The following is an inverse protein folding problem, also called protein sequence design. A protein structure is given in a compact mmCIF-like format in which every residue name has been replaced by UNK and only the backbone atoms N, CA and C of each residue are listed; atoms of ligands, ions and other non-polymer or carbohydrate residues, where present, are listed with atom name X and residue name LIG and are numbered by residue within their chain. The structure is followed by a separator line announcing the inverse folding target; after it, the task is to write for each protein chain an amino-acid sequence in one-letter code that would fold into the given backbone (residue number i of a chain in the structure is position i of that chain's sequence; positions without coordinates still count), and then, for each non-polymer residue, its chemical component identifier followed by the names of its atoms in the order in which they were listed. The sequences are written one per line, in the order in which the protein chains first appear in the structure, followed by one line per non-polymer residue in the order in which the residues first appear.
data_IF_754298392847
#
_entry.id   IF_754298392847
#
_cell.length_a   1.000
_cell.length_b   1.000
_cell.length_c   1.000
_cell.angle_alpha   90.00
_cell.angle_beta   90.00
_cell.angle_gamma   90.00
#
_symmetry.space_group_name_H-M   'P 1'
#
loop_
_entity.id
_entity.type
_entity.pdbx_description
1 polymer ?
#
# COMPACT_ATOMS: atom_id res chain seq x y z
N UNK A 1 -1.87 -31.85 -2.68
CA UNK A 1 -1.12 -30.07 -1.80
C UNK A 1 -0.60 -29.25 -2.31
N UNK A 2 -0.89 -28.73 -3.50
CA UNK A 2 0.13 -27.63 -3.52
C UNK A 2 -0.35 -26.35 -3.51
N UNK A 3 0.59 -25.88 -2.61
CA UNK A 3 0.71 -24.37 -1.73
C UNK A 3 0.68 -23.73 -2.76
N UNK A 4 -0.38 -23.07 -3.05
CA UNK A 4 -0.69 -21.93 -4.20
C UNK A 4 0.34 -20.78 -3.21
N UNK A 5 1.06 -19.80 -4.45
CA UNK A 5 1.93 -19.07 -3.50
C UNK A 5 1.71 -17.92 -2.84
N UNK A 6 1.74 -17.50 -1.76
CA UNK A 6 0.79 -16.44 -0.92
C UNK A 6 0.77 -15.76 -1.64
N UNK A 7 -0.74 -14.90 -1.72
CA UNK A 7 -0.83 -13.38 -2.72
C UNK A 7 -1.00 -13.07 -1.58
N UNK A 8 0.00 -11.74 -1.48
CA UNK A 8 0.44 -10.34 -0.98
C UNK A 8 -1.31 -10.24 -0.62
N UNK A 9 -2.23 -9.67 -1.65
CA UNK A 9 -3.67 -9.22 -0.85
C UNK A 9 -4.79 -10.71 -1.10
N UNK A 10 -5.26 -11.25 -0.35
CA UNK A 10 -6.29 -11.83 -0.59
C UNK A 10 -7.53 -11.51 -0.21
N UNK A 11 -8.69 -10.66 -0.76
CA UNK A 11 -9.48 -10.47 -0.56
C UNK A 11 -10.89 -11.28 -0.17
N UNK A 12 -10.84 -12.35 -0.77
CA UNK A 12 -11.62 -13.90 -0.31
C UNK A 12 -11.02 -14.23 1.48
N UNK A 13 -9.92 -14.30 1.07
CA UNK A 13 -9.20 -14.64 2.65
C UNK A 13 -9.43 -13.96 3.86
N UNK A 14 -9.66 -12.61 3.82
CA UNK A 14 -9.69 -11.59 4.74
C UNK A 14 -11.25 -11.37 4.80
N UNK A 15 -12.21 -11.31 4.13
CA UNK A 15 -13.68 -11.27 3.58
C UNK A 15 -13.61 -12.73 4.92
N UNK A 16 -13.40 -14.19 4.92
CA UNK A 16 -13.74 -14.82 5.56
C UNK A 16 -12.84 -14.74 6.77
N UNK A 17 -11.67 -14.26 7.31
CA UNK A 17 -11.13 -13.91 8.48
C UNK A 17 -12.30 -13.58 9.28
N UNK A 18 -12.00 -11.86 8.81
CA UNK A 18 -12.61 -11.02 8.98
C UNK A 18 -14.51 -11.31 9.99
N UNK A 19 -15.39 -11.82 8.32
CA UNK A 19 -16.16 -12.34 9.23
C UNK A 19 -17.10 -13.63 8.48
N UNK A 20 -16.74 -14.81 9.17
CA UNK A 20 -17.14 -15.87 8.76
C UNK A 20 -18.36 -16.39 7.87
N UNK A 21 -19.88 -15.64 8.55
CA UNK A 21 -20.75 -15.74 8.07
C UNK A 21 -21.18 -15.14 6.93
N UNK A 22 -20.97 -13.67 7.21
CA UNK A 22 -20.96 -13.24 5.88
C UNK A 22 -20.46 -13.75 4.66
N UNK A 23 -19.18 -14.22 4.88
CA UNK A 23 -18.70 -15.02 4.11
C UNK A 23 -19.12 -15.79 2.66
N UNK A 24 -20.09 -16.69 3.90
CA UNK A 24 -20.83 -17.87 3.44
C UNK A 24 -22.50 -17.11 2.63
N UNK A 25 -22.93 -16.35 2.78
CA UNK A 25 -23.61 -15.43 2.49
C UNK A 25 -23.70 -14.68 1.25
N UNK A 26 -22.22 -13.93 0.82
CA UNK A 26 -22.01 -13.54 -0.32
C UNK A 26 -21.71 -14.16 -1.12
N UNK A 27 -22.45 -13.92 -2.11
CA UNK A 27 -22.08 -14.74 -4.10
C UNK A 27 -20.32 -14.27 -4.21
N UNK A 28 -20.60 -15.74 -4.67
CA UNK A 28 -19.05 -15.86 -5.21
C UNK A 28 -18.42 -14.87 -6.45
N UNK A 29 -19.59 -14.54 -7.22
CA UNK A 29 -19.14 -13.49 -7.96
C UNK A 29 -18.95 -12.03 -7.89
N UNK A 30 -19.52 -11.52 -6.65
CA UNK A 30 -19.34 -10.46 -5.92
C UNK A 30 -18.10 -10.29 -5.17
N UNK A 31 -17.75 -11.28 -4.23
CA UNK A 31 -16.46 -11.14 -3.87
C UNK A 31 -15.21 -11.04 -5.44
N UNK A 32 -15.34 -11.87 -6.37
CA UNK A 32 -14.85 -11.54 -7.19
C UNK A 32 -14.78 -10.36 -8.18
N UNK A 33 -15.80 -10.01 -8.21
CA UNK A 33 -16.23 -8.89 -8.45
C UNK A 33 -14.97 -7.38 -7.99
N UNK A 34 -15.52 -7.66 -6.59
CA UNK A 34 -14.97 -6.33 -6.08
C UNK A 34 -13.13 -7.03 -6.07
N UNK A 35 -12.85 -7.66 -5.19
CA UNK A 35 -11.18 -8.69 -5.96
C UNK A 35 -10.66 -8.07 -7.25
N UNK A 36 -11.76 -8.38 -8.54
CA UNK A 36 -10.74 -7.93 -9.48
C UNK A 36 -10.98 -6.53 -10.18
N UNK A 37 -12.20 -6.27 -9.90
CA UNK A 37 -12.91 -4.64 -10.97
C UNK A 37 -12.62 -3.40 -9.69
N UNK A 38 -12.59 -3.54 -8.26
CA UNK A 38 -12.36 -2.65 -7.33
C UNK A 38 -11.28 -2.45 -6.99
N UNK A 39 -10.70 -3.78 -6.31
CA UNK A 39 -9.44 -3.41 -5.56
C UNK A 39 -8.09 -3.66 -6.36
N UNK A 40 -8.70 -4.62 -7.69
CA UNK A 40 -7.61 -4.91 -8.56
C UNK A 40 -6.66 -5.74 -7.55
N UNK A 41 -6.90 -6.58 -7.10
CA UNK A 41 -6.29 -7.49 -6.46
C UNK A 41 -5.29 -8.57 -7.48
N UNK A 42 -5.55 -8.64 -8.17
CA UNK A 42 -4.40 -9.32 -9.62
C UNK A 42 -3.09 -8.13 -9.80
N UNK A 43 -3.38 -7.57 -9.98
CA UNK A 43 -2.43 -6.06 -10.51
C UNK A 43 -1.38 -5.58 -9.26
N UNK A 44 -2.15 -5.43 -8.22
CA UNK A 44 -1.96 -5.22 -6.86
C UNK A 44 -0.35 -6.50 -6.40
N UNK A 45 -0.88 -7.59 -6.62
CA UNK A 45 -0.01 -8.61 -6.75
C UNK A 45 1.35 -8.96 -7.81
N UNK A 46 0.84 -8.90 -8.46
CA UNK A 46 1.55 -8.82 -9.71
C UNK A 46 2.54 -7.45 -9.29
N UNK A 47 2.44 -6.41 -9.06
CA UNK A 47 2.94 -5.17 -8.63
C UNK A 47 3.98 -5.85 -6.83
N UNK A 48 3.72 -6.71 -6.15
CA UNK A 48 4.41 -6.62 -5.37
C UNK A 48 5.28 -8.15 -5.84
N UNK A 49 4.88 -8.81 -6.56
CA UNK A 49 5.87 -9.94 -7.16
C UNK A 49 6.92 -9.71 -8.35
N UNK A 50 6.66 -8.84 -8.93
CA UNK A 50 7.82 -8.11 -10.24
C UNK A 50 8.97 -7.05 -9.04
N UNK A 51 8.51 -6.82 -7.61
CA UNK A 51 9.55 -5.73 -7.24
C UNK A 51 10.35 -6.37 -6.01
N UNK A 52 10.17 -7.69 -6.13
CA UNK A 52 10.42 -8.06 -4.51
C UNK A 52 11.88 -7.76 -3.74
N UNK A 53 12.90 -7.00 -4.71
CA UNK A 53 14.16 -6.58 -4.55
C UNK A 53 13.93 -5.00 -4.23
N UNK A 54 13.08 -4.54 -4.41
CA UNK A 54 12.43 -2.97 -3.82
C UNK A 54 12.20 -2.93 -2.85
N UNK A 55 12.93 -2.44 -1.99
CA UNK A 55 12.45 -2.08 -0.45
C UNK A 55 12.18 -0.56 0.15
N UNK A 56 10.88 -0.31 1.11
CA UNK A 56 10.84 0.55 1.32
C UNK A 56 10.52 1.87 0.86
N UNK A 57 11.65 2.82 0.61
CA UNK A 57 11.69 4.28 -0.27
C UNK A 57 11.34 4.18 -1.54
N UNK A 58 12.43 2.62 -2.30
CA UNK A 58 12.78 2.27 -3.62
C UNK A 58 11.31 1.86 -3.96
N UNK A 59 10.69 0.98 -3.31
CA UNK A 59 9.31 0.57 -3.86
C UNK A 59 8.37 1.55 -4.05
N UNK A 60 8.38 3.02 -2.83
CA UNK A 60 7.56 4.10 -3.11
C UNK A 60 7.56 5.30 -4.33
N UNK A 61 9.31 5.18 -4.87
CA UNK A 61 9.84 5.96 -5.79
C UNK A 61 9.38 5.15 -7.36
N UNK A 62 9.38 3.81 -7.34
CA UNK A 62 8.92 3.00 -8.49
C UNK A 62 7.56 3.12 -8.44
N UNK A 63 6.83 3.06 -7.37
CA UNK A 63 5.14 2.77 -7.27
C UNK A 63 4.50 4.81 -8.25
N UNK A 64 5.57 5.29 -7.24
CA UNK A 64 5.19 6.95 -7.97
C UNK A 64 5.32 6.87 -9.67
N UNK A 65 6.44 6.62 -10.15
CA UNK A 65 7.28 6.11 -11.61
C UNK A 65 5.27 5.67 -12.60
N UNK A 66 5.66 4.20 -11.73
CA UNK A 66 4.66 3.35 -12.67
C UNK A 66 2.99 3.64 -12.29
N UNK A 67 2.63 4.70 -11.93
CA UNK A 67 1.34 5.92 -11.85
C UNK A 67 1.10 6.72 -12.60
N UNK A 68 2.69 6.99 -12.77
CA UNK A 68 3.00 8.97 -13.16
C UNK A 68 2.40 9.69 -12.18
N UNK A 69 2.57 9.65 -10.88
CA UNK A 69 2.61 10.59 -9.29
C UNK A 69 4.00 11.55 -10.07
N UNK A 70 3.73 12.71 -9.85
CA UNK A 70 4.33 14.04 -10.06
C UNK A 70 4.16 14.47 -8.41
N UNK A 71 5.18 14.43 -8.21
CA UNK A 71 5.55 15.11 -6.44
C UNK A 71 6.01 16.59 -6.74
N UNK A 72 5.65 17.41 -6.11
CA UNK A 72 6.39 18.53 -5.85
C UNK A 72 6.21 19.03 -4.23
N UNK A 73 7.34 19.37 -4.38
CA UNK A 73 7.69 19.68 -2.38
C UNK A 73 8.41 20.90 -2.64
N UNK A 74 7.56 21.52 -1.31
CA UNK A 74 7.56 22.98 -0.84
C UNK A 74 8.05 22.74 0.70
N UNK A 75 9.17 23.92 0.98
CA UNK A 75 9.56 24.04 2.08
C UNK A 75 10.02 22.44 2.89
N UNK A 76 10.91 22.35 2.08
CA UNK A 76 11.74 20.71 2.37
C UNK A 76 12.99 21.07 3.32
N UNK A 77 13.51 22.19 3.52
CA UNK A 77 14.29 22.58 4.04
C UNK A 77 14.30 22.96 5.86
N UNK A 78 13.00 22.79 5.90
CA UNK A 78 11.96 22.78 7.31
C UNK A 78 12.25 21.20 8.12
N UNK A 79 12.46 20.11 6.92
CA UNK A 79 12.60 18.62 7.66
C UNK A 79 13.53 18.81 8.63
N UNK A 80 13.28 17.60 10.08
CA UNK A 80 14.15 17.84 11.15
C UNK A 80 15.07 16.49 10.75
N UNK A 81 16.15 17.02 10.39
CA UNK A 81 17.45 16.13 10.80
C UNK A 81 17.53 15.15 11.35
N UNK A 82 17.25 15.39 12.70
CA UNK A 82 17.69 14.73 13.83
C UNK A 82 16.15 15.14 14.80
N UNK A 83 16.45 13.94 15.72
CA UNK A 83 15.03 14.44 16.87
C UNK A 83 13.70 13.23 16.18
N UNK A 84 12.12 13.16 17.54
CA UNK A 84 11.69 12.41 17.32
C UNK A 84 10.80 13.87 16.76
N UNK A 85 10.01 13.23 15.40
CA UNK A 85 8.91 14.41 14.74
C UNK A 85 8.07 13.47 14.31
N UNK A 86 7.07 13.19 14.30
CA UNK A 86 5.34 13.39 13.70
C UNK A 86 5.09 14.55 12.60
N UNK A 87 5.23 13.96 11.15
CA UNK A 87 4.46 14.56 10.19
C UNK A 87 3.22 13.92 10.28
N UNK A 88 2.22 14.90 10.09
CA UNK A 88 0.97 14.71 9.92
C UNK A 88 0.76 15.92 8.46
N UNK A 89 -0.27 14.55 7.54
CA UNK A 89 -0.44 14.89 6.53
C UNK A 89 -1.96 15.03 5.97
N UNK A 90 -2.70 15.95 5.66
CA UNK A 90 -4.19 15.37 5.10
C UNK A 90 -4.40 13.87 3.99
N UNK A 91 -5.15 13.22 3.88
CA UNK A 91 -5.15 12.13 3.17
C UNK A 91 -6.29 11.86 1.99
N UNK A 92 -6.44 12.88 1.18
CA UNK A 92 -7.72 12.61 -0.15
C UNK A 92 -7.36 11.38 -0.73
N UNK A 93 -6.50 10.58 -0.78
CA UNK A 93 -6.41 9.48 -1.84
C UNK A 93 -5.89 8.54 -1.35
N UNK A 94 -5.96 8.23 0.35
CA UNK A 94 -5.80 7.10 0.62
C UNK A 94 -3.92 6.62 0.09
N UNK A 95 -3.77 5.22 0.32
CA UNK A 95 -2.35 4.69 0.02
C UNK A 95 -1.41 5.46 -1.37
N UNK A 96 -1.48 6.63 -2.35
CA UNK A 96 -1.11 6.85 -2.95
C UNK A 96 -0.39 8.58 -2.10
N UNK A 97 -1.04 9.12 -1.49
CA UNK A 97 -0.08 10.35 -0.53
C UNK A 97 0.49 9.53 0.25
N UNK A 98 0.59 8.41 0.70
CA UNK A 98 1.81 7.90 1.51
C UNK A 98 2.25 7.64 0.88
N UNK A 99 2.49 6.91 -0.09
CA UNK A 99 3.65 6.78 -1.52
C UNK A 99 4.38 7.79 -1.80
N UNK A 100 3.27 8.69 -1.82
CA UNK A 100 4.04 10.21 -2.72
C UNK A 100 4.95 10.88 -1.40
N UNK A 101 4.43 11.18 0.14
CA UNK A 101 5.77 11.53 1.00
C UNK A 101 6.53 10.72 1.52
N UNK A 102 6.39 9.22 1.26
CA UNK A 102 7.49 8.69 1.50
C UNK A 102 8.38 8.76 0.61
N UNK A 103 8.27 8.44 -0.51
CA UNK A 103 9.35 9.31 -1.77
C UNK A 103 9.91 10.60 -1.64
N UNK A 104 9.04 11.28 -1.10
CA UNK A 104 9.44 12.88 -0.73
C UNK A 104 10.79 12.40 0.46
N UNK A 105 9.99 12.28 1.47
CA UNK A 105 11.36 11.89 2.78
C UNK A 105 12.61 11.23 2.21
N UNK A 106 12.57 10.03 1.43
CA UNK A 106 13.23 9.32 1.93
C UNK A 106 14.90 9.87 1.15
N UNK A 107 14.93 11.09 0.77
CA UNK A 107 16.51 12.03 0.41
C UNK A 107 16.52 12.85 1.94
N UNK A 108 15.67 12.86 2.65
CA UNK A 108 16.00 13.80 4.21
C UNK A 108 16.30 12.52 5.33
N UNK A 109 15.25 11.59 5.53
CA UNK A 109 15.26 10.98 6.54
C UNK A 109 14.62 9.49 5.92
N UNK A 110 15.92 8.58 6.43
CA UNK A 110 15.33 7.23 6.07
C UNK A 110 14.95 6.19 7.83
N UNK A 111 14.97 6.94 8.64
CA UNK A 111 13.98 6.56 9.87
C UNK A 111 13.04 6.40 10.15
N UNK A 112 11.72 6.71 8.89
CA UNK A 112 10.60 6.52 9.13
C UNK A 112 9.89 5.29 8.96
N UNK A 113 8.46 5.54 9.58
CA UNK A 113 7.82 5.02 10.08
C UNK A 113 6.19 5.53 9.75
N UNK A 114 5.48 4.56 8.99
CA UNK A 114 4.01 4.25 8.53
C UNK A 114 3.34 3.87 9.26
N UNK A 115 2.28 4.83 9.66
CA UNK A 115 1.06 3.84 10.75
C UNK A 115 -0.31 3.87 9.83
N UNK A 116 -0.21 2.26 9.65
CA UNK A 116 -1.43 1.43 8.93
C UNK A 116 -1.57 0.75 10.35
N UNK A 117 -3.24 0.63 9.87
CA UNK A 117 -4.02 -0.43 10.19
C UNK A 117 -3.90 -1.84 9.82
N UNK A 118 -4.05 -2.69 10.82
CA UNK A 118 -4.43 -4.20 10.64
C UNK A 118 -4.70 -4.79 9.01
N UNK A 119 -5.79 -4.04 8.20
CA UNK A 119 -6.13 -4.23 6.96
C UNK A 119 -4.83 -4.18 5.54
N UNK A 120 -3.98 -3.43 6.70
CA UNK A 120 -3.23 -2.75 5.43
C UNK A 120 -1.46 -3.60 5.70
N UNK A 121 -1.50 -3.95 7.03
CA UNK A 121 -0.41 -4.95 7.05
C UNK A 121 -0.23 -6.30 6.60
#
# INVERSE_FOLDING_TARGET
MQDSPSKFVDVNGLIKEKNPTVHKLIPNWVIRYLSEKVIYESLLNEIMSNHQESLNFDFCRLLCEKFGIRVKIEGEENIPKNGGVIFAANHPLGGMDAIAVMSAIDIHRKDVKFLVNDLLL
#
